data_IF_193232397336
#
_entry.id   IF_193232397336
#
_cell.length_a   1.000
_cell.length_b   1.000
_cell.length_c   1.000
_cell.angle_alpha   90.00
_cell.angle_beta   90.00
_cell.angle_gamma   90.00
#
_symmetry.space_group_name_H-M   'P 1'
#
loop_
_entity.id
_entity.type
_entity.pdbx_description
1 polymer ?
#
# COMPACT_ATOMS: atom_id res chain seq x y z
N UNK A 1 -0.52 19.12 13.59
CA UNK A 1 0.73 18.60 12.52
C UNK A 1 0.06 17.34 12.42
N UNK A 2 -0.10 16.49 11.00
CA UNK A 2 -0.12 14.89 11.05
C UNK A 2 1.59 14.61 11.57
N UNK A 3 1.55 13.29 11.87
CA UNK A 3 2.72 12.51 12.64
C UNK A 3 3.44 12.54 11.04
N UNK A 4 4.81 12.62 11.56
CA UNK A 4 6.00 12.12 10.28
C UNK A 4 5.82 11.01 9.97
N UNK A 5 6.08 10.39 8.63
CA UNK A 5 5.96 8.63 8.43
C UNK A 5 6.91 8.26 9.24
N UNK A 6 7.13 7.26 9.97
CA UNK A 6 8.21 6.84 10.78
C UNK A 6 8.08 5.24 10.49
N UNK A 7 9.03 4.42 9.65
CA UNK A 7 8.82 3.28 9.17
C UNK A 7 9.31 2.08 10.10
N UNK A 8 9.85 2.30 11.14
CA UNK A 8 9.80 1.20 12.47
C UNK A 8 8.68 1.27 13.17
N UNK A 9 8.21 2.38 13.34
CA UNK A 9 6.88 2.80 13.77
C UNK A 9 5.45 1.88 13.43
N UNK A 10 5.37 2.37 12.73
CA UNK A 10 4.56 1.65 11.22
C UNK A 10 4.34 0.32 10.99
N UNK A 11 5.79 -0.33 10.96
CA UNK A 11 5.96 -1.61 11.13
C UNK A 11 5.92 -2.63 12.38
N UNK A 12 5.78 -2.11 13.09
CA UNK A 12 5.53 -2.15 14.84
C UNK A 12 4.40 -2.14 15.24
N UNK A 13 3.48 -1.15 14.28
CA UNK A 13 2.03 -1.21 14.57
C UNK A 13 1.32 -2.03 13.29
N UNK A 14 1.86 -2.68 12.51
CA UNK A 14 1.20 -3.69 11.36
C UNK A 14 1.61 -5.18 12.45
N UNK A 15 3.10 -5.28 13.03
CA UNK A 15 2.96 -6.53 14.09
C UNK A 15 1.44 -7.05 15.29
N UNK A 16 1.80 -5.65 15.64
CA UNK A 16 1.24 -5.66 16.75
C UNK A 16 -0.91 -5.71 16.73
N UNK A 17 -0.55 -5.64 14.68
CA UNK A 17 -2.33 -4.95 14.67
C UNK A 17 -3.14 -4.03 15.25
N UNK A 18 -1.97 -3.06 15.72
CA UNK A 18 -2.59 -1.72 15.97
C UNK A 18 -2.54 -0.34 15.27
N UNK A 19 -2.73 -0.66 13.64
CA UNK A 19 -2.73 0.23 12.80
C UNK A 19 -3.51 1.72 13.31
N UNK A 20 -3.66 2.46 13.35
CA UNK A 20 -4.31 3.55 13.28
C UNK A 20 -4.39 4.20 12.14
N UNK A 21 -5.14 4.96 10.92
CA UNK A 21 -5.43 5.75 9.96
C UNK A 21 -6.04 6.39 10.11
N UNK A 22 -5.64 8.13 9.96
CA UNK A 22 -5.97 9.24 10.14
C UNK A 22 -7.18 9.81 9.81
N UNK A 23 -7.20 9.49 8.23
CA UNK A 23 -8.33 9.38 6.90
C UNK A 23 -8.51 8.29 6.47
N UNK A 24 -9.18 7.69 7.20
CA UNK A 24 -9.59 6.02 7.10
C UNK A 24 -11.03 6.06 6.19
N UNK A 25 -10.85 5.64 4.92
CA UNK A 25 -12.19 5.55 4.01
C UNK A 25 -12.46 4.49 4.38
N UNK A 26 -13.84 4.47 5.01
CA UNK A 26 -14.57 3.20 5.20
C UNK A 26 -15.06 2.16 4.51
N UNK A 27 -14.54 1.22 3.91
CA UNK A 27 -14.61 0.85 2.42
C UNK A 27 -15.81 -0.55 2.76
N UNK A 28 -16.02 -0.96 3.71
CA UNK A 28 -17.22 -1.48 4.13
C UNK A 28 -18.59 -1.07 4.15
N UNK A 29 -19.72 -1.56 2.57
CA UNK A 29 -21.02 -0.71 2.52
C UNK A 29 -20.77 0.33 1.34
N UNK A 30 -19.39 0.53 1.02
CA UNK A 30 -19.28 1.57 0.07
C UNK A 30 -19.84 0.90 -1.55
N UNK A 31 -20.04 1.83 -2.86
CA UNK A 31 -20.43 1.60 -3.86
C UNK A 31 -19.20 1.26 -4.51
N UNK A 32 -19.01 0.32 -4.92
CA UNK A 32 -17.72 -0.12 -6.27
C UNK A 32 -17.12 0.34 -7.13
N UNK A 33 -18.44 1.43 -7.65
CA UNK A 33 -17.90 2.36 -8.89
C UNK A 33 -17.38 3.50 -7.63
N UNK A 34 -17.75 3.71 -6.68
CA UNK A 34 -16.70 5.18 -6.28
C UNK A 34 -15.46 4.35 -5.56
N UNK A 35 -15.50 3.21 -5.16
CA UNK A 35 -13.96 2.35 -4.57
C UNK A 35 -12.77 2.61 -5.93
N UNK A 36 -13.68 1.88 -7.31
CA UNK A 36 -13.18 1.81 -8.79
C UNK A 36 -12.47 3.48 -8.96
N UNK A 37 -13.58 3.96 -8.88
CA UNK A 37 -12.87 5.61 -9.28
C UNK A 37 -12.20 6.50 -8.12
N UNK A 38 -11.80 6.27 -6.97
CA UNK A 38 -10.52 6.49 -6.03
C UNK A 38 -9.48 5.52 -6.46
N UNK A 39 -9.53 4.75 -6.68
CA UNK A 39 -8.64 3.74 -6.84
C UNK A 39 -7.47 4.40 -8.20
N UNK A 40 -8.54 4.73 -9.33
CA UNK A 40 -8.09 5.38 -10.55
C UNK A 40 -7.48 7.08 -10.47
N UNK A 41 -7.73 7.25 -9.57
CA UNK A 41 -7.42 9.04 -8.86
C UNK A 41 -6.47 8.40 -8.55
N UNK A 42 -6.17 7.34 -7.39
CA UNK A 42 -4.47 6.98 -7.10
C UNK A 42 -3.51 6.78 -8.36
N UNK A 43 -4.02 5.90 -8.53
CA UNK A 43 -3.33 5.32 -9.96
C UNK A 43 -3.06 6.67 -10.95
N UNK A 44 -3.35 7.84 -11.38
CA UNK A 44 -3.30 8.42 -12.13
C UNK A 44 -2.10 9.43 -11.28
N UNK A 45 -2.29 10.19 -10.15
CA UNK A 45 -1.73 11.09 -9.55
C UNK A 45 -0.40 10.24 -8.87
N UNK A 46 -0.26 8.89 -8.45
CA UNK A 46 1.25 7.80 -8.46
C UNK A 46 1.85 8.83 -10.25
N UNK A 47 0.89 8.33 -11.08
CA UNK A 47 1.92 8.29 -12.34
C UNK A 47 2.30 9.59 -12.62
N UNK A 48 1.51 10.62 -12.39
CA UNK A 48 1.83 11.94 -12.46
C UNK A 48 3.42 12.37 -11.78
N UNK A 49 3.26 11.55 -10.68
CA UNK A 49 5.05 11.97 -9.93
C UNK A 49 4.88 10.68 -8.80
N UNK A 50 6.00 9.75 -8.60
CA UNK A 50 6.20 8.68 -7.53
C UNK A 50 6.19 9.56 -6.14
N UNK A 51 6.40 10.80 -6.08
CA UNK A 51 7.44 11.44 -4.92
C UNK A 51 5.33 11.43 -4.12
N UNK A 52 4.54 11.59 -4.80
CA UNK A 52 3.17 11.99 -4.47
C UNK A 52 2.72 11.29 -3.43
N UNK A 53 3.34 9.86 -3.03
CA UNK A 53 3.37 9.10 -1.99
C UNK A 53 3.15 9.38 -0.93
N UNK A 54 3.78 10.60 -0.58
CA UNK A 54 4.66 11.33 0.55
C UNK A 54 3.50 12.27 1.15
N UNK A 55 2.32 12.40 0.02
CA UNK A 55 0.81 13.35 0.57
C UNK A 55 0.39 12.09 1.78
N UNK A 56 -0.02 12.60 2.70
CA UNK A 56 -0.78 12.17 4.23
C UNK A 56 -1.85 11.57 3.75
N UNK A 57 -2.87 12.49 2.56
CA UNK A 57 -4.31 11.91 2.34
C UNK A 57 -4.10 11.26 1.23
N UNK A 58 -3.21 10.86 0.09
CA UNK A 58 -3.04 10.20 -0.70
C UNK A 58 -2.88 8.58 0.10
N UNK A 59 -1.77 8.52 0.77
CA UNK A 59 -1.21 7.75 1.16
C UNK A 59 -2.07 6.71 3.18
N UNK A 60 -3.23 8.03 3.25
CA UNK A 60 -4.20 7.34 4.17
C UNK A 60 -5.55 6.70 3.54
N UNK A 61 -5.64 7.32 2.52
CA UNK A 61 -6.27 6.32 1.39
C UNK A 61 -5.93 4.71 0.87
N UNK A 62 -4.37 4.68 0.26
CA UNK A 62 -4.12 3.85 0.31
C UNK A 62 -4.06 2.89 1.54
N UNK A 63 -3.51 3.34 2.67
CA UNK A 63 -3.45 2.26 3.64
C UNK A 63 -4.97 1.46 3.79
N UNK A 64 -6.42 3.00 3.73
CA UNK A 64 -7.21 2.12 3.68
C UNK A 64 -7.78 1.31 3.04
N UNK A 65 -7.51 0.96 1.89
CA UNK A 65 -7.91 0.15 0.91
C UNK A 65 -6.77 -1.36 1.13
N UNK A 66 -5.56 -1.32 2.04
CA UNK A 66 -5.00 -2.45 2.38
C UNK A 66 -5.71 -2.57 3.65
N UNK A 67 -5.99 -2.02 5.13
CA UNK A 67 -6.25 -2.55 5.91
C UNK A 67 -7.74 -2.63 5.29
N UNK A 68 -9.13 -2.45 5.20
CA UNK A 68 -10.04 -3.18 5.12
C UNK A 68 -9.69 -4.18 4.16
N UNK A 69 -10.16 -6.10 4.49
CA UNK A 69 -9.93 -6.63 3.54
C UNK A 69 -10.99 -7.27 3.11
N UNK A 70 -10.47 -8.04 2.02
CA UNK A 70 -11.07 -8.26 0.53
C UNK A 70 -11.95 -9.11 0.56
N UNK A 71 -13.42 -8.44 0.98
CA UNK A 71 -14.49 -9.23 -0.16
C UNK A 71 -14.65 -8.35 -1.25
N UNK A 72 -13.77 -7.86 -1.67
CA UNK A 72 -13.55 -7.33 -2.87
C UNK A 72 -13.37 -8.11 -3.82
N UNK A 73 -13.46 -8.17 -5.15
CA UNK A 73 -13.09 -9.37 -6.12
C UNK A 73 -11.85 -9.10 -6.41
N UNK A 74 -11.07 -9.97 -6.54
CA UNK A 74 -9.67 -10.48 -7.16
C UNK A 74 -9.02 -9.46 -7.83
N UNK A 75 -10.00 -8.92 -8.41
CA UNK A 75 -9.42 -7.75 -9.90
C UNK A 75 -8.98 -6.44 -9.00
N UNK A 76 -9.40 -6.70 -8.23
CA UNK A 76 -9.42 -5.05 -7.53
C UNK A 76 -8.19 -5.24 -6.33
N UNK A 77 -7.73 -6.43 -5.81
CA UNK A 77 -6.27 -6.40 -5.60
C UNK A 77 -5.01 -6.36 -6.16
N UNK A 78 -5.22 -6.94 -7.19
CA UNK A 78 -4.43 -7.18 -8.56
C UNK A 78 -4.34 -5.28 -9.36
N UNK A 79 -4.87 -4.82 -9.38
CA UNK A 79 -4.75 -3.21 -9.82
C UNK A 79 -3.96 -2.55 -8.66
N UNK A 80 -4.56 -2.69 -7.57
CA UNK A 80 -3.54 -1.86 -6.21
C UNK A 80 -2.07 -2.28 -6.13
N UNK A 81 -2.08 -3.32 -6.13
CA UNK A 81 -0.90 -4.19 -6.24
C UNK A 81 -0.01 -3.33 -7.44
N UNK A 82 -0.65 -3.56 -8.77
CA UNK A 82 -0.06 -3.02 -10.04
C UNK A 82 0.26 -1.42 -9.72
N UNK A 83 -0.61 -0.60 -9.25
CA UNK A 83 -0.24 0.44 -9.27
C UNK A 83 0.96 1.21 -8.25
N UNK A 84 0.49 0.33 -7.02
CA UNK A 84 2.01 0.57 -5.71
C UNK A 84 3.56 0.31 -6.32
N UNK A 85 3.62 -0.82 -6.97
CA UNK A 85 4.44 -1.27 -7.67
C UNK A 85 5.39 -0.86 -8.66
N UNK A 86 4.01 0.20 -9.53
CA UNK A 86 4.52 0.94 -10.86
C UNK A 86 4.86 2.20 -10.22
N UNK A 87 4.44 3.02 -9.38
CA UNK A 87 5.11 4.06 -8.46
C UNK A 87 6.42 3.74 -7.81
N UNK A 88 6.31 2.49 -7.05
CA UNK A 88 7.70 2.00 -6.51
C UNK A 88 8.85 1.94 -7.61
N UNK A 89 8.38 1.17 -8.44
CA UNK A 89 9.85 1.28 -9.53
C UNK A 89 9.78 2.36 -10.27
N UNK A 90 9.07 3.52 -10.52
CA UNK A 90 9.32 4.41 -10.89
C UNK A 90 10.47 5.33 -9.99
N UNK A 91 9.74 5.31 -8.40
CA UNK A 91 10.73 6.34 -7.66
C UNK A 91 12.19 4.81 -7.55
N UNK A 92 12.63 3.82 -7.48
CA UNK A 92 13.65 3.52 -8.24
C UNK A 92 14.42 3.89 -8.67
N UNK A 93 13.47 3.90 -10.18
CA UNK A 93 14.49 4.23 -11.43
C UNK A 93 15.10 5.75 -10.98
N UNK A 94 14.45 7.07 -10.80
CA UNK A 94 14.54 8.25 -10.84
C UNK A 94 15.97 8.42 -9.36
N UNK A 95 15.65 7.22 -8.36
CA UNK A 95 16.89 7.08 -7.56
C UNK A 95 17.84 6.98 -8.26
N UNK A 96 18.04 5.72 -8.83
CA UNK A 96 19.62 5.12 -9.72
C UNK A 96 19.73 6.20 -10.38
N UNK A 97 18.76 7.21 -11.37
CA UNK A 97 19.63 8.02 -11.92
C UNK A 97 19.92 9.56 -11.43
N UNK A 98 19.31 9.76 -10.69
CA UNK A 98 20.27 10.98 -9.49
C UNK A 98 21.56 10.77 -9.04
N UNK A 99 21.86 9.33 -8.07
CA UNK A 99 22.74 8.70 -7.56
C UNK A 99 23.59 8.80 -8.76
N UNK A 100 23.39 8.04 -9.80
CA UNK A 100 24.37 8.34 -11.48
C UNK A 100 24.91 9.61 -11.37
N UNK A 101 23.82 10.86 -11.30
CA UNK A 101 24.18 12.57 -11.75
C UNK A 101 25.74 13.01 -10.39
N UNK A 102 25.30 12.18 -9.30
CA UNK A 102 26.08 12.53 -8.46
C UNK A 102 25.11 14.15 -7.52
N UNK A 103 23.80 13.84 -7.95
CA UNK A 103 23.12 14.73 -6.98
C UNK A 103 23.15 14.53 -5.71
N UNK A 104 23.72 14.94 -4.53
CA UNK A 104 23.69 14.41 -3.67
C UNK A 104 22.12 14.80 -2.51
N UNK A 105 21.59 16.04 -2.76
CA UNK A 105 20.58 16.91 -2.42
C UNK A 105 19.03 16.20 -3.06
N UNK A 106 19.00 15.97 -4.44
CA UNK A 106 17.91 15.06 -5.19
C UNK A 106 17.71 13.48 -4.74
N UNK A 107 18.98 12.76 -4.48
CA UNK A 107 19.24 11.85 -4.04
C UNK A 107 18.31 11.34 -2.54
N UNK A 108 18.26 12.13 -1.52
CA UNK A 108 18.38 11.93 -0.34
C UNK A 108 16.30 12.33 -0.03
N UNK A 109 16.24 12.78 -1.13
CA UNK A 109 14.64 13.47 -1.25
C UNK A 109 13.84 12.04 -1.62
N UNK A 110 14.26 10.85 -2.16
CA UNK A 110 14.04 9.86 -2.14
C UNK A 110 13.68 8.79 -0.87
N UNK A 111 14.36 9.31 -0.29
CA UNK A 111 14.46 8.40 1.16
C UNK A 111 13.35 8.06 1.54
N UNK A 112 12.47 9.18 1.57
CA UNK A 112 10.39 9.03 2.21
C UNK A 112 9.91 8.28 1.24
N UNK A 113 9.82 8.35 -0.17
CA UNK A 113 8.82 7.60 -0.87
C UNK A 113 9.27 6.28 -0.70
N UNK A 114 10.64 5.98 -1.02
CA UNK A 114 11.39 4.27 -0.87
C UNK A 114 10.98 3.94 0.19
N UNK A 115 10.63 4.22 1.69
CA UNK A 115 10.22 4.03 2.57
C UNK A 115 8.81 3.66 2.73
N UNK A 116 7.87 4.48 2.46
CA UNK A 116 6.55 4.59 2.68
C UNK A 116 6.29 3.62 1.53
N UNK A 117 6.70 3.25 -0.13
CA UNK A 117 6.13 2.38 -0.93
C UNK A 117 7.02 1.01 0.05
N UNK A 118 7.82 0.55 0.30
CA UNK A 118 8.82 -0.31 0.79
C UNK A 118 7.30 -0.85 1.60
N UNK A 119 6.95 0.34 2.89
CA UNK A 119 6.02 -0.26 4.40
C UNK A 119 4.62 -0.51 3.47
N UNK A 120 4.35 -0.37 2.17
CA UNK A 120 3.05 -0.77 1.81
C UNK A 120 2.87 -1.81 1.23
N UNK A 121 3.90 -1.95 0.35
CA UNK A 121 4.03 -3.85 -0.30
C UNK A 121 4.56 -4.28 0.76
N UNK A 122 5.38 -4.05 1.72
CA UNK A 122 5.27 -5.42 3.01
C UNK A 122 3.68 -5.54 3.04
N UNK A 123 3.01 -4.39 3.88
CA UNK A 123 2.11 -4.71 3.98
C UNK A 123 0.92 -5.13 3.67
N UNK A 124 0.99 -4.99 2.35
CA UNK A 124 0.43 -5.86 1.40
C UNK A 124 0.50 -7.61 1.08
N UNK A 125 2.02 -7.44 0.95
CA UNK A 125 2.37 -9.22 1.24
C UNK A 125 1.65 -9.93 2.34
N UNK A 126 2.31 -9.38 3.47
CA UNK A 126 1.79 -9.76 4.82
C UNK A 126 0.37 -9.98 5.15
N UNK A 127 -0.52 -8.90 4.51
CA UNK A 127 -2.08 -9.22 4.52
C UNK A 127 -2.34 -10.73 3.49
N UNK A 128 -1.70 -10.73 2.19
CA UNK A 128 -2.17 -11.26 1.27
C UNK A 128 -1.32 -12.85 1.69
N UNK A 129 -0.19 -13.32 2.80
CA UNK A 129 -0.07 -14.28 3.21
C UNK A 129 -0.99 -14.99 4.36
N UNK A 130 -1.40 -13.65 5.04
CA UNK A 130 -2.26 -14.22 6.38
C UNK A 130 -3.82 -14.69 5.46
N UNK A 131 -4.22 -14.18 4.51
CA UNK A 131 -5.32 -14.91 3.45
C UNK A 131 -4.79 -16.55 2.93
N UNK A 132 -3.75 -16.34 2.29
CA UNK A 132 -3.14 -17.66 1.85
C UNK A 132 -3.24 -18.86 3.14
N UNK A 133 -2.95 -18.99 3.90
CA UNK A 133 -2.82 -19.66 4.90
C UNK A 133 -4.13 -19.64 5.68
N UNK A 134 -5.32 -18.61 5.90
CA UNK A 134 -6.43 -18.85 6.26
C UNK A 134 -7.42 -19.85 5.26
N UNK A 135 -7.41 -19.80 4.07
CA UNK A 135 -7.66 -20.44 3.04
C UNK A 135 -7.23 -21.69 3.25
N UNK A 136 -6.32 -22.25 3.19
CA UNK A 136 -5.73 -23.61 2.98
C UNK A 136 -6.22 -24.08 4.75
N UNK A 137 -6.09 -23.80 5.75
CA UNK A 137 -6.76 -24.08 7.12
C UNK A 137 -7.92 -24.51 7.51
N UNK A 138 -8.90 -23.85 6.10
CA UNK A 138 -10.59 -23.98 6.15
C UNK A 138 -10.53 -24.88 4.72
N UNK A 139 -10.24 -25.04 3.87
CA UNK A 139 -9.90 -26.41 3.23
C UNK A 139 -9.56 -27.55 3.92
N UNK A 140 -8.54 -27.71 4.80
CA UNK A 140 -8.28 -28.83 5.87
C UNK A 140 -9.17 -29.31 6.24
N UNK A 141 -10.12 -28.39 7.21
CA UNK A 141 -10.77 -28.71 7.42
C UNK A 141 -12.04 -28.87 7.08
N UNK A 142 -12.39 -28.84 6.19
CA UNK A 142 -13.80 -29.41 4.76
C UNK A 142 -13.09 -30.69 4.21
N UNK A 143 -11.93 -30.94 4.09
CA UNK A 143 -11.34 -31.98 3.53
C UNK A 143 -11.76 -32.99 5.17
N UNK A 144 -11.12 -32.99 6.15
CA UNK A 144 -11.11 -33.68 7.26
C UNK A 144 -12.54 -34.22 7.65
N UNK A 145 -13.46 -33.42 7.33
CA UNK A 145 -15.04 -33.84 7.96
C UNK A 145 -15.64 -34.73 6.90
N UNK A 146 -15.34 -35.14 6.10
CA UNK A 146 -15.52 -36.51 4.52
C UNK A 146 -14.86 -37.73 4.46
#
# INVERSE_FOLDING_TARGET
MPAQFELDEELSSIQQDTIHISREIPIEGENQKTLERILNEIVDILQESSYNITDSTLFDQIRSFVKYDMSFNAIFLESRLVATLSGFNTEIVSTAQDLDANDQEAYLHHRDPLEMYGFLVFWIISVTEQKATSRATVAEKAGKAT
#
